data_IF_754231229093
#
_entry.id   IF_754231229093
#
_cell.length_a   1.000
_cell.length_b   1.000
_cell.length_c   1.000
_cell.angle_alpha   90.00
_cell.angle_beta   90.00
_cell.angle_gamma   90.00
#
_symmetry.space_group_name_H-M   'P 1'
#
loop_
_entity.id
_entity.type
_entity.pdbx_description
1 polymer ?
#
# COMPACT_ATOMS: atom_id res chain seq x y z
N UNK A 1 11.13 0.70 -4.83
CA UNK A 1 10.45 -1.27 -4.19
C UNK A 1 11.47 -1.53 -2.78
N UNK A 2 12.33 -1.35 -2.79
CA UNK A 2 13.71 -1.89 -2.00
C UNK A 2 13.44 -1.18 -0.83
N UNK A 3 13.54 0.02 -0.83
CA UNK A 3 13.37 0.93 0.55
C UNK A 3 11.92 0.62 1.20
N UNK A 4 10.51 0.67 0.15
CA UNK A 4 9.51 1.30 0.95
C UNK A 4 9.04 -0.81 1.44
N UNK A 5 9.67 -2.00 1.00
CA UNK A 5 9.57 -2.84 1.10
C UNK A 5 10.33 -3.18 2.36
N UNK A 6 11.35 -2.64 2.96
CA UNK A 6 12.04 -2.76 3.98
C UNK A 6 11.00 -1.36 5.31
N UNK A 7 10.71 -0.41 5.02
CA UNK A 7 10.19 0.54 5.57
C UNK A 7 8.76 -0.38 6.36
N UNK A 8 7.87 -0.90 5.38
CA UNK A 8 6.66 -1.45 5.69
C UNK A 8 7.41 -2.84 6.56
N UNK A 9 7.99 -3.83 6.14
CA UNK A 9 8.14 -4.88 7.09
C UNK A 9 8.73 -4.47 8.43
N UNK A 10 9.01 -3.03 8.60
CA UNK A 10 9.25 -2.31 9.96
C UNK A 10 8.33 -1.46 10.52
N UNK A 11 6.90 -1.47 10.64
CA UNK A 11 6.10 -0.93 11.28
C UNK A 11 6.21 -1.24 12.75
N UNK A 12 5.89 -0.45 13.13
CA UNK A 12 5.59 -0.33 14.63
C UNK A 12 4.63 -1.45 15.13
N UNK A 13 3.99 -1.48 14.29
CA UNK A 13 3.09 -2.73 14.62
C UNK A 13 2.70 -3.29 13.30
N UNK A 14 2.80 -4.33 12.53
CA UNK A 14 2.69 -5.10 11.24
C UNK A 14 2.07 -6.43 11.33
N UNK A 15 1.41 -6.87 10.03
CA UNK A 15 0.66 -8.04 9.97
C UNK A 15 1.56 -8.35 8.45
N UNK A 16 1.76 -9.41 8.62
CA UNK A 16 2.67 -10.11 7.41
C UNK A 16 2.41 -11.61 7.28
N UNK A 17 2.36 -12.01 5.49
CA UNK A 17 1.89 -13.51 5.50
C UNK A 17 3.92 -14.17 5.50
N UNK A 18 3.94 -15.18 5.17
CA UNK A 18 4.96 -16.20 5.14
C UNK A 18 4.69 -16.37 3.51
N UNK A 19 5.56 -16.48 2.38
CA UNK A 19 4.79 -16.64 1.13
C UNK A 19 5.25 -17.89 1.05
N UNK A 20 5.58 -18.73 1.72
CA UNK A 20 5.64 -20.30 1.66
C UNK A 20 4.90 -21.21 2.08
N UNK A 21 3.63 -20.67 3.00
CA UNK A 21 2.62 -21.49 3.06
C UNK A 21 1.53 -20.58 3.56
N UNK A 22 1.63 -19.06 3.17
CA UNK A 22 0.41 -18.46 3.37
C UNK A 22 0.22 -18.19 5.02
N UNK A 23 0.76 -18.83 6.03
CA UNK A 23 0.59 -18.34 7.68
C UNK A 23 0.41 -16.71 7.60
N UNK A 24 -0.16 -16.62 8.42
CA UNK A 24 -0.22 -15.05 8.95
C UNK A 24 0.00 -14.71 10.36
N UNK A 25 1.23 -13.68 10.77
CA UNK A 25 1.48 -13.63 12.03
C UNK A 25 1.15 -11.78 12.06
N UNK A 26 0.89 -11.33 13.43
CA UNK A 26 1.16 -10.07 13.54
C UNK A 26 2.21 -9.75 14.55
N UNK A 27 2.91 -8.91 14.56
CA UNK A 27 4.24 -8.33 14.58
C UNK A 27 3.87 -6.82 15.70
N UNK A 28 4.94 -7.12 16.57
CA UNK A 28 4.58 -5.54 18.05
C UNK A 28 6.38 -5.40 18.18
N UNK A 29 6.62 -4.30 17.39
CA UNK A 29 8.23 -3.75 17.44
C UNK A 29 7.58 -3.06 18.75
N UNK A 30 6.86 -2.57 19.38
CA UNK A 30 6.90 -1.84 20.85
C UNK A 30 7.01 -2.48 21.52
N UNK A 31 7.00 -1.65 22.89
CA UNK A 31 6.91 -1.87 24.07
C UNK A 31 5.81 -1.98 25.18
N UNK A 32 4.73 -1.65 24.44
CA UNK A 32 3.78 -2.02 24.45
C UNK A 32 2.67 -2.99 23.98
N UNK A 33 1.80 -4.11 25.03
CA UNK A 33 1.03 -4.75 24.42
C UNK A 33 -0.12 -4.54 23.75
N UNK A 34 -0.32 -5.23 22.55
CA UNK A 34 -2.07 -4.71 21.79
C UNK A 34 -3.12 -6.16 22.38
N UNK A 35 -3.98 -5.73 22.73
CA UNK A 35 -5.28 -6.47 23.47
C UNK A 35 -6.07 -6.37 22.18
N UNK A 36 -6.93 -7.10 22.29
CA UNK A 36 -8.33 -7.46 21.44
C UNK A 36 -7.94 -7.10 19.92
N UNK A 37 -6.82 -7.07 19.33
CA UNK A 37 -6.93 -6.48 17.60
C UNK A 37 -7.34 -7.69 17.10
N UNK A 38 -7.67 -7.27 15.74
CA UNK A 38 -8.03 -8.16 15.05
C UNK A 38 -7.07 -8.03 13.45
N UNK A 39 -7.16 -9.14 12.99
CA UNK A 39 -5.90 -9.40 11.63
C UNK A 39 -7.43 -9.77 10.84
N UNK A 40 -7.28 -8.90 9.63
CA UNK A 40 -8.21 -9.64 8.53
C UNK A 40 -7.43 -9.72 7.32
N UNK A 41 -7.98 -10.24 6.15
CA UNK A 41 -7.21 -11.34 4.88
C UNK A 41 -8.27 -11.00 3.95
N UNK A 42 -7.92 -10.35 2.99
CA UNK A 42 -9.02 -10.30 1.81
C UNK A 42 -8.42 -10.65 0.83
N UNK A 43 -8.71 -11.83 -0.22
CA UNK A 43 -8.64 -11.86 -1.03
C UNK A 43 -8.78 -11.54 -2.98
N UNK A 44 -7.96 -11.31 -3.64
CA UNK A 44 -8.78 -10.27 -4.51
C UNK A 44 -7.72 -10.67 -6.49
N UNK A 45 -9.21 -10.72 -7.55
CA UNK A 45 -8.15 -11.11 -8.64
C UNK A 45 -7.80 -9.73 -9.54
N UNK A 46 -7.24 -10.05 -9.99
CA UNK A 46 -6.92 -8.52 -11.51
C UNK A 46 -7.70 -7.26 -11.75
N UNK A 47 -9.06 -8.11 -11.52
CA UNK A 47 -10.19 -7.25 -12.18
C UNK A 47 -10.66 -6.45 -10.60
N UNK A 48 -10.50 -6.82 -8.91
CA UNK A 48 -10.34 -6.54 -7.87
C UNK A 48 -11.38 -7.17 -7.42
N UNK A 49 -12.16 -8.07 -7.87
CA UNK A 49 -13.14 -9.01 -7.26
C UNK A 49 -12.79 -9.37 -6.32
N UNK A 50 -13.50 -9.94 -4.81
CA UNK A 50 -13.11 -10.63 -4.25
C UNK A 50 -13.42 -11.92 -4.19
N UNK A 51 -11.91 -12.84 -3.73
CA UNK A 51 -12.17 -13.99 -3.92
C UNK A 51 -12.47 -14.75 -2.93
N UNK A 52 -13.58 -15.00 -2.43
CA UNK A 52 -13.94 -16.07 -1.45
C UNK A 52 -14.49 -14.34 0.12
N UNK A 53 -14.58 -15.27 0.90
CA UNK A 53 -14.82 -14.51 2.31
C UNK A 53 -13.71 -13.84 2.95
N UNK A 54 -13.76 -13.08 3.68
CA UNK A 54 -12.97 -12.15 3.85
C UNK A 54 -12.58 -12.66 5.33
N UNK A 55 -10.88 -13.63 5.72
CA UNK A 55 -10.81 -13.92 6.61
C UNK A 55 -10.81 -12.94 7.67
N UNK A 56 -11.19 -13.86 9.37
CA UNK A 56 -10.94 -12.92 10.47
C UNK A 56 -10.30 -13.41 11.95
N UNK A 57 -9.65 -12.79 12.78
CA UNK A 57 -9.15 -13.51 13.61
C UNK A 57 -8.63 -12.34 15.07
N UNK A 58 -9.13 -12.78 15.69
CA UNK A 58 -9.19 -11.67 16.80
C UNK A 58 -7.28 -12.11 17.68
N UNK A 59 -6.66 -11.28 17.74
CA UNK A 59 -5.48 -11.44 18.76
C UNK A 59 -5.19 -10.68 19.73
N UNK A 60 -4.11 -10.81 20.55
CA UNK A 60 -3.42 -10.24 21.51
C UNK A 60 -2.25 -10.48 21.25
N UNK A 61 -1.02 -9.44 21.23
CA UNK A 61 0.61 -8.91 20.22
C UNK A 61 1.21 -8.89 21.78
N UNK A 62 2.04 -9.18 22.36
CA UNK A 62 2.80 -9.15 23.69
C UNK A 62 3.07 -7.95 22.84
N UNK A 63 4.14 -7.07 24.42
CA UNK A 63 5.21 -6.46 23.51
C UNK A 63 6.51 -7.08 22.84
N UNK A 64 6.72 -6.67 22.10
CA UNK A 64 8.10 -7.15 21.24
C UNK A 64 8.24 -8.64 21.11
N UNK A 65 6.79 -8.82 20.28
CA UNK A 65 6.51 -10.36 20.19
C UNK A 65 5.71 -10.53 18.92
N UNK A 66 5.02 -11.61 18.69
CA UNK A 66 4.56 -12.10 17.57
C UNK A 66 3.32 -12.82 18.12
N UNK A 67 1.70 -12.55 17.24
CA UNK A 67 1.11 -13.68 17.55
C UNK A 67 0.61 -13.97 15.97
N UNK A 68 0.06 -15.21 16.17
CA UNK A 68 0.05 -16.36 15.15
C UNK A 68 -1.64 -16.01 14.69
N UNK A 69 -2.01 -16.09 13.45
CA UNK A 69 -3.24 -15.72 13.20
C UNK A 69 -3.66 -17.08 12.27
N UNK A 70 -3.89 -16.86 11.19
CA UNK A 70 -4.71 -18.14 10.32
C UNK A 70 -3.67 -18.73 8.92
N UNK A 71 -3.93 -19.20 8.26
CA UNK A 71 -3.71 -19.64 6.85
C UNK A 71 -4.05 -19.05 5.82
N UNK A 72 -3.69 -18.11 5.06
CA UNK A 72 -4.78 -17.81 3.86
C UNK A 72 -4.94 -18.88 2.63
N UNK A 73 -6.12 -19.64 2.25
CA UNK A 73 -6.20 -20.42 1.60
C UNK A 73 -5.78 -19.90 0.13
N UNK A 74 -5.84 -21.10 -0.81
CA UNK A 74 -5.60 -20.05 -2.21
C UNK A 74 -7.72 -20.21 -2.73
N UNK A 75 -7.36 -19.50 -3.60
CA UNK A 75 -8.83 -18.99 -3.53
C UNK A 75 -9.62 -20.40 -4.51
N UNK A 76 -10.56 -20.45 -4.51
CA UNK A 76 -11.64 -21.32 -5.54
C UNK A 76 -11.12 -20.88 -7.08
N UNK A 77 -11.09 -21.50 -8.36
CA UNK A 77 -11.40 -21.54 -9.49
C UNK A 77 -9.41 -21.38 -10.06
N UNK A 78 -9.75 -20.85 -11.48
CA UNK A 78 -8.24 -20.77 -11.91
C UNK A 78 -7.43 -18.78 -11.56
N UNK A 79 -7.05 -19.08 -10.71
CA UNK A 79 -6.39 -17.30 -10.27
C UNK A 79 -5.18 -17.85 -9.82
N UNK A 80 -4.09 -18.03 -10.71
CA UNK A 80 -2.67 -18.21 -10.36
C UNK A 80 -2.06 -17.14 -10.12
N UNK A 81 -2.21 -16.20 -10.50
CA UNK A 81 -2.08 -14.72 -9.85
C UNK A 81 -3.03 -13.66 -9.53
N UNK A 82 -2.59 -13.75 -8.17
CA UNK A 82 -4.17 -12.77 -7.20
C UNK A 82 -3.46 -11.89 -6.56
N UNK A 83 -4.04 -11.13 -5.41
CA UNK A 83 -3.49 -10.12 -4.91
C UNK A 83 -4.34 -10.73 -3.11
N UNK A 84 -3.65 -10.77 -2.31
CA UNK A 84 -3.63 -10.81 -0.70
C UNK A 84 -3.27 -9.13 -0.03
N UNK A 85 -4.46 -9.16 0.82
CA UNK A 85 -4.77 -7.67 1.25
C UNK A 85 -4.86 -8.07 3.02
N UNK A 86 -3.58 -8.03 3.65
CA UNK A 86 -3.68 -8.52 4.86
C UNK A 86 -3.92 -7.22 5.66
N UNK A 87 -4.75 -6.62 6.86
CA UNK A 87 -4.73 -5.52 7.55
C UNK A 87 -5.19 -6.36 9.15
N UNK A 88 -4.26 -5.18 9.58
CA UNK A 88 -4.14 -5.37 11.42
C UNK A 88 -4.79 -4.31 11.56
N UNK A 89 -6.13 -4.24 13.21
CA UNK A 89 -6.75 -3.22 13.34
C UNK A 89 -6.61 -3.24 14.90
N UNK A 90 -6.63 -2.74 15.88
CA UNK A 90 -6.96 -2.23 17.16
C UNK A 90 -8.20 -2.94 17.54
N UNK A 91 -7.98 -2.61 18.77
CA UNK A 91 -9.66 -2.88 19.69
C UNK A 91 -10.64 -1.91 19.42
N UNK A 92 -10.11 -0.41 19.42
CA UNK A 92 -10.95 0.60 18.82
C UNK A 92 -11.81 0.61 17.31
N UNK A 93 -10.64 -0.54 16.38
CA UNK A 93 -10.23 -0.48 14.92
C UNK A 93 -10.36 0.64 13.94
N UNK A 94 -9.00 1.14 14.72
CA UNK A 94 -7.88 2.13 14.30
C UNK A 94 -7.64 0.94 13.92
N UNK A 95 -6.74 1.20 12.07
CA UNK A 95 -5.88 0.39 11.09
C UNK A 95 -5.08 0.82 11.56
N UNK A 96 -3.85 -0.55 12.31
CA UNK A 96 -2.21 0.05 12.68
C UNK A 96 -1.66 -0.63 11.32
N UNK A 97 -1.94 -1.47 10.62
CA UNK A 97 -1.21 -1.99 9.73
C UNK A 97 -1.84 -2.46 7.83
N UNK A 98 -0.97 -2.04 6.96
CA UNK A 98 -1.90 -2.78 6.01
C UNK A 98 -0.62 -3.40 4.89
N UNK A 99 -0.87 -4.44 4.88
CA UNK A 99 -0.25 -5.04 3.72
C UNK A 99 -0.46 -5.97 2.60
N UNK A 100 -0.05 -5.65 1.33
CA UNK A 100 -0.65 -6.39 0.12
C UNK A 100 0.44 -7.31 -0.64
N UNK A 101 0.20 -8.10 -0.81
CA UNK A 101 0.74 -9.29 -1.55
C UNK A 101 0.31 -9.58 -2.96
N UNK A 102 1.43 -10.07 -3.73
CA UNK A 102 0.60 -10.85 -5.13
C UNK A 102 1.11 -11.95 -5.05
N UNK A 103 0.12 -13.14 -4.78
CA UNK A 103 0.64 -14.67 -4.94
C UNK A 103 0.33 -15.05 -5.61
N UNK A 104 1.04 -15.72 -6.39
CA UNK A 104 1.19 -16.57 -7.75
C UNK A 104 1.56 -18.10 -7.41
N UNK A 105 1.65 -19.13 -8.45
CA UNK A 105 1.58 -20.60 -8.25
C UNK A 105 3.11 -20.38 -9.13
N UNK A 106 3.44 -19.87 -9.94
CA UNK A 106 4.80 -20.18 -10.62
C UNK A 106 5.38 -18.50 -11.20
N UNK A 107 6.64 -18.50 -11.05
CA UNK A 107 7.12 -17.19 -11.50
C UNK A 107 6.53 -16.67 -13.08
N UNK A 108 6.15 -17.73 -13.76
CA UNK A 108 5.50 -17.00 -15.16
C UNK A 108 4.51 -16.75 -15.01
N UNK A 109 3.23 -17.28 -14.37
CA UNK A 109 1.96 -16.17 -13.72
C UNK A 109 1.97 -14.47 -13.81
N UNK A 110 3.73 -14.17 -13.55
CA UNK A 110 3.61 -12.75 -13.02
C UNK A 110 2.72 -12.29 -14.58
N UNK A 111 3.27 -12.91 -15.62
CA UNK A 111 3.48 -12.11 -16.96
C UNK A 111 2.12 -11.56 -16.86
N UNK A 112 0.95 -12.15 -16.54
CA UNK A 112 -0.45 -11.53 -16.78
C UNK A 112 -0.22 -10.25 -16.30
N UNK A 113 0.47 -9.16 -15.37
CA UNK A 113 0.37 -8.23 -15.33
C UNK A 113 1.15 -7.52 -16.22
N UNK A 114 1.56 -7.88 -17.72
CA UNK A 114 1.60 -7.72 -18.91
C UNK A 114 0.16 -7.50 -19.93
N UNK A 115 -0.86 -8.04 -19.37
CA UNK A 115 -2.08 -8.22 -19.99
C UNK A 115 -3.02 -7.38 -19.35
N UNK A 116 -2.92 -6.76 -18.39
CA UNK A 116 -3.83 -6.21 -18.03
C UNK A 116 -4.55 -4.46 -18.77
N UNK A 117 -5.55 -4.84 -18.51
CA UNK A 117 -5.93 -3.41 -18.70
C UNK A 117 -5.71 -2.54 -18.43
N UNK A 118 -5.07 -1.56 -19.04
CA UNK A 118 -4.62 0.05 -18.42
C UNK A 118 -5.41 0.79 -17.53
N UNK A 119 -4.54 0.38 -15.78
CA UNK A 119 -5.92 1.27 -14.82
C UNK A 119 -5.70 2.56 -14.87
N UNK A 120 -6.32 3.67 -14.65
CA UNK A 120 -6.49 4.97 -14.58
C UNK A 120 -6.01 5.18 -13.36
N UNK A 121 -5.36 6.88 -12.99
CA UNK A 121 -4.80 7.10 -12.03
C UNK A 121 -5.39 8.68 -12.15
N UNK A 122 -6.04 8.99 -10.79
CA UNK A 122 -6.31 10.33 -10.48
C UNK A 122 -5.57 10.49 -9.26
N UNK A 123 -4.90 11.84 -9.46
CA UNK A 123 -4.03 12.64 -8.24
C UNK A 123 -4.73 13.74 -8.20
N UNK A 124 -5.77 13.86 -6.82
CA UNK A 124 -5.80 15.21 -6.44
C UNK A 124 -5.33 16.05 -5.37
N UNK A 125 -4.61 16.71 -4.95
CA UNK A 125 -4.07 17.73 -3.93
C UNK A 125 -4.97 18.42 -3.26
N UNK A 126 -5.02 17.89 -1.68
CA UNK A 126 -5.74 18.23 -0.50
C UNK A 126 -5.15 19.37 0.26
N UNK A 127 -4.03 18.98 0.12
CA UNK A 127 -3.24 20.61 1.00
C UNK A 127 -1.97 20.35 0.79
N UNK A 128 -1.23 21.58 1.32
CA UNK A 128 -0.21 21.75 1.32
C UNK A 128 0.41 22.82 2.79
N UNK A 129 1.59 22.53 3.43
CA UNK A 129 1.53 22.96 4.62
C UNK A 129 2.88 23.27 5.23
N UNK A 130 3.47 24.20 5.64
CA UNK A 130 4.93 24.51 5.79
C UNK A 130 5.01 24.42 7.44
N UNK A 131 5.78 23.18 8.29
CA UNK A 131 6.23 22.98 9.26
C UNK A 131 7.32 22.63 9.59
N UNK A 132 8.22 22.88 10.47
CA UNK A 132 9.56 22.36 11.64
C UNK A 132 10.36 22.31 9.75
N UNK A 133 10.82 23.62 9.33
CA UNK A 133 11.42 23.98 8.22
C UNK A 133 11.00 22.95 6.78
N UNK A 134 10.04 22.22 6.76
CA UNK A 134 9.39 21.48 5.73
C UNK A 134 8.51 22.02 5.21
N UNK A 135 8.13 21.85 4.01
CA UNK A 135 7.17 21.76 2.97
C UNK A 135 6.73 20.47 2.54
N UNK A 136 5.41 20.08 3.13
CA UNK A 136 4.36 19.15 2.32
C UNK A 136 3.44 18.98 1.85
N UNK A 137 3.07 18.00 1.08
CA UNK A 137 1.71 18.08 0.27
C UNK A 137 1.60 17.00 0.33
N UNK A 138 0.31 17.10 0.51
CA UNK A 138 -0.99 16.17 0.55
C UNK A 138 -1.89 15.89 -0.53
N UNK A 139 -2.00 14.55 -0.78
CA UNK A 139 -2.82 14.25 -2.29
C UNK A 139 -3.19 12.71 -1.60
N UNK A 140 -4.66 12.76 -2.67
CA UNK A 140 -5.45 11.72 -3.01
C UNK A 140 -5.07 10.68 -4.35
N UNK A 141 -4.44 9.29 -4.11
CA UNK A 141 -4.09 8.56 -5.12
C UNK A 141 -5.58 8.08 -5.20
N UNK A 142 -6.40 7.99 -6.78
CA UNK A 142 -7.25 6.98 -6.73
C UNK A 142 -6.94 6.03 -7.58
N UNK A 143 -7.65 4.86 -7.83
CA UNK A 143 -7.63 4.52 -9.37
C UNK A 143 -9.08 4.00 -9.64
N UNK A 144 -9.20 4.93 -10.61
CA UNK A 144 -10.51 5.14 -11.54
C UNK A 144 -11.21 3.96 -12.44
N UNK A 145 -9.74 3.22 -12.74
CA UNK A 145 -9.78 2.15 -13.81
C UNK A 145 -10.96 1.00 -13.17
N UNK A 146 -10.88 -0.32 -14.46
CA UNK A 146 -11.67 -1.19 -13.85
C UNK A 146 -10.80 -2.42 -13.64
N UNK A 147 -9.33 -2.15 -13.35
CA UNK A 147 -8.13 -3.26 -13.02
C UNK A 147 -7.34 -2.89 -12.00
N UNK A 148 -6.85 -3.65 -11.23
CA UNK A 148 -5.39 -3.49 -10.24
C UNK A 148 -4.49 -2.52 -10.75
N UNK A 149 -4.14 -1.34 -10.48
CA UNK A 149 -3.05 -0.55 -10.71
C UNK A 149 -1.73 -0.90 -9.42
N UNK A 150 -0.97 -1.57 -10.22
CA UNK A 150 0.39 -2.50 -9.76
C UNK A 150 1.60 -1.26 -9.16
N UNK A 151 2.02 -1.51 -8.20
CA UNK A 151 3.16 -0.47 -8.07
C UNK A 151 3.30 0.46 -7.72
N UNK A 152 1.86 1.58 -7.87
CA UNK A 152 1.48 2.94 -7.89
C UNK A 152 3.08 3.65 -7.63
N UNK A 153 3.79 4.22 -7.95
CA UNK A 153 4.97 4.93 -7.68
C UNK A 153 4.40 6.30 -7.61
N UNK A 154 4.67 7.55 -6.33
CA UNK A 154 4.46 8.68 -6.36
C UNK A 154 5.96 9.39 -6.27
N UNK A 155 5.55 10.05 -6.90
CA UNK A 155 7.20 11.31 -7.09
C UNK A 155 6.83 12.52 -6.92
N UNK A 156 7.49 13.29 -5.90
CA UNK A 156 7.36 15.12 -6.06
C UNK A 156 8.28 15.19 -6.73
N UNK A 157 7.58 16.44 -7.57
CA UNK A 157 9.09 17.19 -9.05
C UNK A 157 8.49 18.31 -8.83
N UNK A 158 9.32 19.14 -9.06
CA UNK A 158 9.12 20.49 -9.93
C UNK A 158 8.34 21.09 -10.85
N UNK A 159 7.58 21.60 -11.06
CA UNK A 159 6.47 21.43 -12.49
C UNK A 159 7.32 22.59 -13.52
N UNK A 160 7.92 22.95 -13.20
CA UNK A 160 8.58 23.59 -14.18
C UNK A 160 9.90 23.05 -15.29
N UNK A 161 10.33 22.19 -14.62
CA UNK A 161 11.85 21.13 -14.97
C UNK A 161 11.22 20.11 -15.21
N UNK A 162 9.93 19.61 -14.43
CA UNK A 162 9.82 18.09 -14.02
C UNK A 162 10.94 17.33 -13.44
N UNK A 163 11.70 17.80 -12.68
CA UNK A 163 12.78 17.24 -12.48
C UNK A 163 12.29 16.67 -10.82
N UNK A 164 12.56 15.18 -10.03
CA UNK A 164 11.88 14.67 -8.76
C UNK A 164 13.03 15.94 -7.84
N UNK A 165 12.23 15.89 -7.07
CA UNK A 165 12.36 16.80 -5.50
C UNK A 165 13.09 16.07 -4.78
N UNK A 166 14.65 16.07 -4.25
CA UNK A 166 15.14 15.00 -3.41
C UNK A 166 15.67 16.19 -2.18
N UNK A 167 15.87 15.76 -1.24
CA UNK A 167 15.57 14.27 -0.42
C UNK A 167 13.59 14.16 0.12
N UNK A 168 12.75 13.44 -0.47
CA UNK A 168 11.49 13.89 -0.88
C UNK A 168 11.16 12.36 0.63
N UNK A 169 10.24 12.71 2.09
CA UNK A 169 9.72 11.61 2.65
C UNK A 169 8.06 11.45 2.34
N UNK A 170 8.32 10.43 1.88
CA UNK A 170 6.33 9.88 2.22
C UNK A 170 5.82 9.15 3.05
N UNK A 171 4.51 9.36 3.28
CA UNK A 171 4.17 8.70 4.16
C UNK A 171 3.43 7.41 3.73
N UNK A 172 3.52 6.90 2.09
CA UNK A 172 3.26 5.81 1.75
C UNK A 172 3.73 5.80 0.31
N UNK A 173 4.63 4.90 -0.33
CA UNK A 173 4.57 4.64 -2.00
C UNK A 173 4.28 3.41 -2.38
N UNK A 174 4.88 3.22 -3.60
CA UNK A 174 4.52 1.45 -4.50
C UNK A 174 3.67 0.67 -4.02
N UNK A 175 2.57 1.84 -4.44
CA UNK A 175 1.10 0.89 -3.96
C UNK A 175 0.60 -0.04 -4.42
N UNK A 176 -0.44 -0.37 -3.95
CA UNK A 176 -1.16 -1.70 -4.91
C UNK A 176 -2.76 -1.07 -4.97
N UNK A 177 -2.97 -0.19 -5.89
CA UNK A 177 -4.53 0.11 -5.63
C UNK A 177 -5.46 -0.50 -6.15
N UNK A 178 -6.83 -1.53 -5.83
CA UNK A 178 -7.89 -1.83 -6.54
C UNK A 178 -8.45 -0.69 -6.99
N UNK A 179 -9.57 -1.00 -8.33
CA UNK A 179 -10.30 -0.68 -8.32
C UNK A 179 -11.35 0.34 -7.82
N UNK A 180 -11.87 1.44 -7.40
CA UNK A 180 -12.08 2.26 -6.71
C UNK A 180 -11.23 2.63 -5.64
N UNK A 181 -10.78 2.06 -5.16
CA UNK A 181 -9.38 2.19 -3.77
C UNK A 181 -8.86 3.99 -3.97
N UNK A 182 -8.27 4.39 -3.02
CA UNK A 182 -8.20 5.73 -2.66
C UNK A 182 -6.74 5.46 -1.76
N UNK A 183 -6.25 6.27 -1.62
CA UNK A 183 -4.63 6.16 -0.98
C UNK A 183 -4.35 8.12 -0.54
N UNK A 184 -4.72 8.40 0.40
CA UNK A 184 -4.02 9.62 1.10
C UNK A 184 -2.39 9.62 1.55
N UNK A 185 -1.81 10.13 0.48
CA UNK A 185 -0.03 10.23 0.82
C UNK A 185 0.24 11.31 1.01
N UNK A 186 0.82 11.86 2.05
CA UNK A 186 1.67 13.47 2.36
C UNK A 186 3.17 12.87 2.29
N UNK A 187 3.56 14.21 1.12
CA UNK A 187 4.92 14.01 0.90
C UNK A 187 5.48 15.03 1.24
N UNK A 188 7.18 15.19 1.95
CA UNK A 188 7.16 16.25 2.74
C UNK A 188 8.83 16.46 2.32
N UNK A 189 9.41 17.53 1.66
CA UNK A 189 10.90 18.36 1.62
C UNK A 189 11.72 19.01 2.24
N UNK A 190 12.77 19.29 2.52
CA UNK A 190 13.07 20.35 2.58
C UNK A 190 12.86 22.02 1.98
N UNK A 191 13.05 23.27 2.82
CA UNK A 191 12.08 24.31 2.26
C UNK A 191 12.96 25.42 0.90
N UNK A 192 13.83 24.94 0.73
CA UNK A 192 14.06 25.05 -0.89
C UNK A 192 13.43 24.97 -2.35
N UNK A 193 12.81 24.02 -1.76
CA UNK A 193 11.44 23.61 -2.69
C UNK A 193 10.37 24.65 -3.04
N UNK A 194 10.66 25.52 -3.93
CA UNK A 194 9.46 26.65 -4.12
C UNK A 194 8.49 26.09 -4.35
N UNK A 195 6.93 26.14 -3.36
CA UNK A 195 6.30 25.27 -2.88
C UNK A 195 4.46 25.35 -3.99
N UNK A 196 4.71 27.07 -5.39
CA UNK A 196 4.47 26.80 -5.81
C UNK A 196 4.68 26.09 -7.21
N UNK A 197 5.63 25.78 -7.13
CA UNK A 197 6.42 24.45 -8.45
C UNK A 197 5.88 22.74 -7.99
N UNK A 198 5.80 22.86 -6.70
CA UNK A 198 5.71 21.38 -6.56
C UNK A 198 4.26 20.52 -6.99
N UNK A 199 4.35 19.11 -7.73
CA UNK A 199 3.59 18.86 -8.53
C UNK A 199 3.98 17.40 -7.80
N UNK A 200 2.84 16.30 -7.36
CA UNK A 200 3.15 14.98 -6.85
C UNK A 200 2.50 14.23 -8.19
N UNK A 201 3.74 13.45 -9.06
CA UNK A 201 3.15 12.28 -9.79
C UNK A 201 2.85 10.74 -9.29
N UNK A 202 2.07 10.18 -10.00
CA UNK A 202 1.85 8.86 -10.05
C UNK A 202 1.83 7.83 -11.03
N UNK A 203 2.56 6.89 -11.00
CA UNK A 203 2.18 6.35 -12.08
C UNK A 203 2.59 4.47 -11.53
N UNK A 204 2.34 3.74 -11.15
CA UNK A 204 2.41 1.94 -11.80
C UNK A 204 2.70 1.47 -12.67
N UNK A 205 2.93 0.01 -12.83
CA UNK A 205 3.39 -0.61 -13.47
C UNK A 205 2.16 -0.59 -14.85
N UNK A 206 2.53 -0.45 -16.04
CA UNK A 206 1.37 -0.39 -17.23
C UNK A 206 0.28 1.02 -17.28
N UNK A 207 0.51 1.62 -15.94
CA UNK A 207 -0.25 2.87 -16.21
C UNK A 207 0.47 3.76 -16.94
N UNK A 208 -0.25 4.91 -17.05
CA UNK A 208 -0.12 6.41 -18.00
C UNK A 208 0.17 7.03 -16.59
N UNK A 209 1.51 7.97 -16.63
CA UNK A 209 1.34 8.54 -15.37
C UNK A 209 0.53 9.79 -15.17
N UNK A 210 0.08 9.84 -14.43
CA UNK A 210 -1.43 11.40 -13.17
C UNK A 210 -0.12 11.82 -12.44
N UNK A 211 -0.59 13.48 -12.71
CA UNK A 211 -0.03 14.44 -12.12
C UNK A 211 -0.90 14.93 -11.28
N UNK A 212 -1.04 15.31 -9.61
CA UNK A 212 -1.36 16.03 -8.96
C UNK A 212 -2.44 17.63 -9.74
N UNK A 213 -3.37 17.70 -9.95
CA UNK A 213 -4.06 18.84 -10.43
C UNK A 213 -4.45 19.81 -9.21
#
# INVERSE_FOLDING_TARGET
GTYYGARSGSEPHHVQADPRDWSVIAVNHTREAVRGAEIRAEVFDLTGQRLGDTQRKAVDIPAASTAAAFTVPAPDGDHPLHLVRLRLYDAAGDRLSENMYWRYGQARDLQALNDLARAELDVSRNRVSRRNGRVSVTVTVRNKGRSVAPMVRLALRDRRTGNRVLPALYSDNYLWLLPGDEREVTVSCPPHALPGELVVTAQGYRTARASSR
#
